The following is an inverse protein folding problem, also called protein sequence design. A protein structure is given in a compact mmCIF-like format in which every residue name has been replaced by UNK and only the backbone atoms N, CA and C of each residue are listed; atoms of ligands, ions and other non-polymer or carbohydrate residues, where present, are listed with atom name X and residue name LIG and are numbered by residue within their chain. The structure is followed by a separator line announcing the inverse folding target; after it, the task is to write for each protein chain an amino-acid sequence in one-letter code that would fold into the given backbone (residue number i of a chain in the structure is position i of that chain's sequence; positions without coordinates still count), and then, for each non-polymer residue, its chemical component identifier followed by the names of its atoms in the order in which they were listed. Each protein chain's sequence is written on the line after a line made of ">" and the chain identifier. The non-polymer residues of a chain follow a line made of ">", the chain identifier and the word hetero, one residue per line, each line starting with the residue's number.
data_IF_531441112977
#
_entry.id   IF_531441112977
#
_cell.length_a   1.000
_cell.length_b   1.000
_cell.length_c   1.000
_cell.angle_alpha   90.00
_cell.angle_beta   90.00
_cell.angle_gamma   90.00
#
_symmetry.space_group_name_H-M   'P 1'
#
loop_
_entity.id
_entity.type
_entity.pdbx_description
1 polymer ?
#
# COMPACT_ATOMS: atom_id res chain seq x y z
N UNK A 1 4.51 -16.93 -25.53
CA UNK A 1 4.96 -15.47 -25.59
C UNK A 1 5.64 -15.21 -27.24
N UNK A 2 5.43 -13.72 -27.46
CA UNK A 2 6.17 -13.74 -29.08
C UNK A 2 7.32 -13.91 -28.59
N UNK A 3 8.12 -13.88 -30.05
CA UNK A 3 9.69 -13.97 -30.10
C UNK A 3 10.64 -12.69 -29.40
N UNK A 4 9.59 -11.55 -29.76
CA UNK A 4 10.21 -10.68 -29.06
C UNK A 4 10.24 -10.37 -27.29
N UNK A 5 8.95 -10.94 -26.68
CA UNK A 5 8.66 -11.56 -25.39
C UNK A 5 9.95 -12.09 -24.68
N UNK A 6 10.22 -13.04 -25.47
CA UNK A 6 11.38 -14.42 -25.32
C UNK A 6 12.54 -13.53 -25.35
N UNK A 7 12.92 -12.75 -26.33
CA UNK A 7 14.30 -12.20 -26.08
C UNK A 7 14.12 -10.50 -24.87
N UNK A 8 12.85 -10.11 -24.50
CA UNK A 8 13.06 -9.52 -23.82
C UNK A 8 13.11 -10.43 -22.23
N UNK A 9 12.64 -11.27 -22.34
CA UNK A 9 12.60 -12.13 -20.52
C UNK A 9 14.10 -12.92 -21.06
N UNK A 10 14.79 -13.06 -21.85
CA UNK A 10 16.38 -13.69 -22.17
C UNK A 10 16.96 -12.04 -21.14
N UNK A 11 16.59 -11.18 -21.90
CA UNK A 11 17.26 -10.15 -21.17
C UNK A 11 17.21 -9.63 -20.22
N UNK A 12 15.97 -9.64 -19.43
CA UNK A 12 15.53 -9.75 -18.20
C UNK A 12 16.47 -10.66 -17.29
N UNK A 13 16.53 -12.02 -17.38
CA UNK A 13 17.50 -12.96 -16.51
C UNK A 13 19.21 -12.53 -16.84
N UNK A 14 19.50 -12.30 -17.83
CA UNK A 14 20.32 -11.48 -18.02
C UNK A 14 21.04 -9.89 -16.95
N UNK A 15 20.08 -9.56 -16.86
CA UNK A 15 20.06 -8.23 -16.31
C UNK A 15 20.15 -8.62 -14.57
N UNK A 16 18.90 -9.76 -14.26
CA UNK A 16 18.65 -10.41 -13.09
C UNK A 16 20.44 -11.45 -12.35
N UNK A 17 20.93 -11.55 -13.30
CA UNK A 17 22.10 -12.57 -12.99
C UNK A 17 23.94 -11.37 -12.90
N UNK A 18 23.45 -10.02 -13.71
CA UNK A 18 24.69 -9.27 -13.69
C UNK A 18 24.92 -8.60 -12.69
N UNK A 19 23.31 -7.88 -11.79
CA UNK A 19 22.88 -7.49 -11.16
C UNK A 19 22.79 -8.49 -9.78
N UNK A 20 23.06 -9.54 -9.42
CA UNK A 20 23.35 -10.41 -8.67
C UNK A 20 21.46 -10.41 -7.83
N UNK A 21 20.39 -10.31 -8.82
CA UNK A 21 19.26 -9.98 -8.82
C UNK A 21 18.39 -11.28 -8.32
N UNK A 22 17.78 -11.73 -7.13
CA UNK A 22 16.90 -12.59 -7.00
C UNK A 22 15.54 -11.64 -6.94
N UNK A 23 14.27 -12.12 -7.99
CA UNK A 23 12.96 -11.85 -7.29
C UNK A 23 12.36 -13.24 -6.39
N UNK A 24 11.96 -12.50 -5.64
CA UNK A 24 11.00 -13.39 -4.62
C UNK A 24 9.26 -13.64 -5.30
N UNK A 25 9.21 -14.78 -4.59
CA UNK A 25 7.58 -15.45 -5.14
C UNK A 25 6.78 -14.67 -4.30
N UNK A 26 5.46 -14.83 -4.59
CA UNK A 26 4.75 -14.34 -3.49
C UNK A 26 4.53 -15.48 -2.55
N UNK A 27 4.69 -16.32 -2.48
CA UNK A 27 4.50 -17.70 -1.41
C UNK A 27 5.85 -17.16 -0.35
N UNK A 28 6.94 -16.85 -0.84
CA UNK A 28 7.85 -16.01 0.14
C UNK A 28 7.56 -15.10 0.81
N UNK A 29 7.12 -13.41 -0.04
CA UNK A 29 6.58 -12.16 0.81
C UNK A 29 5.47 -12.79 1.67
N UNK A 30 4.65 -13.86 1.36
CA UNK A 30 3.17 -14.15 2.31
C UNK A 30 3.67 -15.02 3.43
N UNK A 31 5.07 -15.97 3.73
CA UNK A 31 5.63 -17.08 4.08
C UNK A 31 7.09 -16.37 4.46
N UNK A 32 7.98 -15.68 4.99
CA UNK A 32 8.97 -15.62 4.59
C UNK A 32 9.90 -16.55 5.41
N UNK A 33 9.44 -17.94 6.03
CA UNK A 33 9.96 -19.10 6.61
C UNK A 33 10.54 -20.04 5.15
N UNK A 34 10.33 -19.14 3.81
CA UNK A 34 10.01 -20.47 2.81
C UNK A 34 11.04 -19.44 1.79
N UNK A 35 11.81 -17.93 2.25
CA UNK A 35 13.13 -17.43 2.22
C UNK A 35 14.19 -18.79 2.16
N UNK A 36 15.49 -18.71 1.28
CA UNK A 36 16.70 -19.73 1.62
C UNK A 36 17.51 -18.66 3.30
N UNK A 37 17.87 -19.91 3.69
CA UNK A 37 18.92 -18.84 4.96
C UNK A 37 19.49 -18.68 4.45
N UNK A 38 20.30 -18.48 3.57
CA UNK A 38 21.53 -17.87 3.16
C UNK A 38 20.90 -16.30 2.67
N UNK A 39 19.60 -15.95 2.19
CA UNK A 39 19.16 -14.78 2.02
C UNK A 39 18.98 -14.38 3.31
N UNK A 40 18.30 -15.29 4.56
CA UNK A 40 17.70 -14.61 5.59
C UNK A 40 19.31 -13.67 6.72
N UNK A 41 19.94 -14.77 6.64
CA UNK A 41 21.37 -14.41 6.95
C UNK A 41 22.12 -12.92 6.74
N UNK A 42 22.06 -12.75 4.88
CA UNK A 42 22.66 -11.67 4.79
C UNK A 42 21.58 -10.36 4.60
N UNK A 43 20.26 -10.56 5.11
CA UNK A 43 19.36 -9.16 5.02
C UNK A 43 19.88 -9.42 7.15
N UNK A 44 20.69 -9.88 7.92
CA UNK A 44 20.89 -9.01 8.97
C UNK A 44 21.92 -8.41 8.35
N UNK A 45 23.10 -8.10 7.88
CA UNK A 45 23.26 -6.85 7.71
C UNK A 45 23.37 -5.59 6.98
N UNK A 46 21.85 -5.82 6.39
CA UNK A 46 21.25 -4.64 5.41
C UNK A 46 19.85 -4.26 6.25
N UNK A 47 20.12 -2.54 6.28
CA UNK A 47 19.16 -1.69 6.49
C UNK A 47 17.57 -2.10 5.62
N UNK A 48 16.34 -1.95 6.94
CA UNK A 48 14.87 -1.93 6.17
C UNK A 48 14.97 -1.30 4.58
N UNK A 49 15.53 -0.14 4.79
CA UNK A 49 15.42 1.41 3.63
C UNK A 49 16.40 1.30 2.77
N UNK A 50 17.33 0.47 2.78
CA UNK A 50 18.88 0.15 1.81
C UNK A 50 18.25 0.14 0.42
N UNK A 51 18.75 0.70 -0.34
CA UNK A 51 19.21 0.41 -2.04
C UNK A 51 19.42 -1.04 -2.04
N UNK A 52 19.30 -1.88 -1.52
CA UNK A 52 20.10 -3.66 -1.70
C UNK A 52 18.81 -4.51 -2.41
N UNK A 53 19.29 -5.10 -3.35
CA UNK A 53 18.27 -5.96 -4.09
C UNK A 53 17.87 -7.21 -3.40
N UNK A 54 17.90 -6.91 -2.39
CA UNK A 54 17.94 -8.27 -1.28
C UNK A 54 16.40 -8.01 -0.14
N UNK A 55 16.41 -7.04 -0.17
CA UNK A 55 15.31 -6.24 0.13
C UNK A 55 13.91 -6.29 -0.59
N UNK A 56 14.18 -6.74 -1.61
CA UNK A 56 12.97 -7.26 -2.49
C UNK A 56 11.84 -8.69 -1.24
N UNK A 57 12.78 -9.17 -0.69
CA UNK A 57 12.10 -10.07 0.12
C UNK A 57 11.30 -9.66 1.24
N UNK A 58 11.95 -8.43 1.77
CA UNK A 58 11.24 -7.80 2.19
C UNK A 58 9.79 -6.78 1.87
N UNK A 59 9.40 -7.42 0.91
CA UNK A 59 8.21 -6.68 0.69
C UNK A 59 6.85 -7.91 1.31
N UNK A 60 7.21 -7.39 2.50
CA UNK A 60 6.07 -8.29 3.36
C UNK A 60 5.85 -7.50 4.72
N UNK A 61 4.24 -8.39 4.91
CA UNK A 61 3.86 -7.62 6.67
C UNK A 61 4.44 -8.08 7.54
N UNK A 62 5.70 -9.27 7.74
CA UNK A 62 5.95 -9.43 8.75
C UNK A 62 7.61 -9.27 8.69
N UNK A 63 8.15 -8.02 8.73
CA UNK A 63 9.07 -7.62 8.63
C UNK A 63 9.41 -7.49 9.84
N UNK A 64 10.50 -7.42 11.12
CA UNK A 64 11.22 -7.27 12.43
C UNK A 64 11.00 -6.18 12.37
N UNK A 65 10.50 -4.97 13.11
CA UNK A 65 10.05 -3.48 13.48
C UNK A 65 11.23 -2.73 14.24
N UNK A 66 13.01 -3.18 13.00
CA UNK A 66 13.81 -2.73 13.57
C UNK A 66 14.19 -2.15 12.26
N UNK A 67 15.13 -0.43 12.05
CA UNK A 67 15.69 -0.63 11.20
C UNK A 67 16.97 -0.99 10.00
N UNK A 68 17.20 -1.67 10.79
CA UNK A 68 18.73 -2.55 10.70
C UNK A 68 18.96 -3.71 10.85
N UNK A 69 18.89 -4.99 10.12
CA UNK A 69 19.39 -5.96 10.51
C UNK A 69 18.35 -6.97 10.60
N UNK A 70 17.05 -6.49 10.89
CA UNK A 70 15.60 -7.04 11.05
C UNK A 70 15.27 -8.29 10.20
N UNK A 71 15.09 -9.69 10.78
CA UNK A 71 14.59 -11.06 10.37
C UNK A 71 13.05 -10.45 9.99
N UNK A 72 12.37 -11.71 10.24
CA UNK A 72 10.72 -11.85 10.13
C UNK A 72 10.00 -12.54 11.64
N UNK A 73 8.97 -11.86 11.34
CA UNK A 73 8.37 -12.53 12.68
C UNK A 73 6.86 -13.06 12.30
N UNK A 74 5.85 -12.33 13.60
CA UNK A 74 4.76 -12.19 13.08
C UNK A 74 4.21 -11.00 12.02
N UNK A 75 3.33 -11.19 11.80
CA UNK A 75 2.61 -9.63 11.02
C UNK A 75 2.46 -8.72 11.73
N UNK A 76 3.00 -7.50 11.33
CA UNK A 76 2.92 -6.15 12.41
C UNK A 76 1.21 -5.33 12.53
N UNK A 77 1.12 -5.54 13.72
CA UNK A 77 -0.45 -4.87 13.80
C UNK A 77 -0.62 -4.51 15.41
N UNK A 78 -1.78 -3.39 15.34
CA UNK A 78 -2.09 -2.99 16.19
C UNK A 78 -3.46 -3.27 16.47
N UNK A 79 -4.30 -3.45 17.95
CA UNK A 79 -5.32 -3.19 18.08
C UNK A 79 -5.37 -2.12 18.80
N UNK A 80 -6.94 -1.20 18.28
CA UNK A 80 -7.29 -0.42 18.92
C UNK A 80 -8.17 -0.22 19.87
N UNK A 81 -8.16 0.00 21.16
CA UNK A 81 -8.80 0.25 22.39
C UNK A 81 -10.12 0.71 22.72
N UNK A 82 -11.35 0.08 23.68
CA UNK A 82 -12.56 0.53 22.93
C UNK A 82 -12.84 1.65 23.27
N UNK A 83 -11.66 2.41 24.06
CA UNK A 83 -11.69 3.40 24.82
C UNK A 83 -11.53 5.02 23.97
N UNK A 84 -10.32 4.39 22.93
CA UNK A 84 -10.48 5.29 21.58
C UNK A 84 -11.13 4.48 20.86
N UNK A 85 -11.54 3.75 20.77
CA UNK A 85 -12.70 3.64 19.24
C UNK A 85 -13.84 3.56 19.46
N UNK A 86 -14.83 3.75 20.46
CA UNK A 86 -15.89 4.35 21.57
C UNK A 86 -16.85 2.99 20.68
N UNK A 87 -16.25 1.95 19.82
CA UNK A 87 -17.20 0.59 19.66
C UNK A 87 -17.16 -0.65 19.96
N UNK A 88 -17.86 -1.10 20.34
CA UNK A 88 -17.52 -2.53 20.94
C UNK A 88 -17.10 -3.65 20.19
N UNK A 89 -16.93 -3.54 19.14
CA UNK A 89 -16.24 -4.43 17.89
C UNK A 89 -14.89 -4.22 17.71
N UNK A 90 -14.28 -5.38 17.85
CA UNK A 90 -12.52 -5.09 17.77
C UNK A 90 -11.83 -4.88 16.36
N UNK A 91 -11.59 -3.69 16.61
CA UNK A 91 -10.43 -2.57 15.76
C UNK A 91 -8.79 -2.76 15.44
N UNK A 92 -8.53 -3.66 14.15
CA UNK A 92 -7.15 -4.02 14.03
C UNK A 92 -6.58 -3.79 12.59
N UNK A 93 -5.45 -2.84 13.19
CA UNK A 93 -4.31 -2.42 12.10
C UNK A 93 -3.60 -2.72 11.83
N UNK A 94 -3.29 -3.33 10.51
CA UNK A 94 -2.01 -4.07 9.89
C UNK A 94 -0.77 -2.72 9.77
N UNK A 95 0.56 -2.76 10.34
CA UNK A 95 1.05 -1.69 9.78
C UNK A 95 1.91 -1.34 9.06
N UNK A 96 2.05 -0.75 7.56
CA UNK A 96 2.59 -0.51 6.40
C UNK A 96 3.95 -0.03 6.80
N UNK A 97 4.12 0.43 8.14
CA UNK A 97 5.83 1.15 7.99
C UNK A 97 7.05 0.27 8.38
N UNK A 98 6.86 -0.99 8.16
CA UNK A 98 8.16 -1.54 8.36
C UNK A 98 8.38 -2.30 7.29
N UNK A 99 7.83 -1.75 5.89
CA UNK A 99 8.06 -2.01 4.48
C UNK A 99 9.64 -1.65 4.29
N UNK A 100 9.83 -1.56 2.75
CA UNK A 100 10.64 -0.87 2.17
C UNK A 100 10.35 0.22 1.96
N UNK A 101 10.94 2.02 1.84
CA UNK A 101 10.28 3.04 1.69
C UNK A 101 9.46 3.49 2.88
N UNK A 102 8.82 2.42 3.90
CA UNK A 102 8.39 3.00 4.50
C UNK A 102 6.46 3.02 4.62
N UNK A 103 6.66 2.70 3.46
CA UNK A 103 5.04 2.30 3.18
C UNK A 103 4.94 0.81 2.10
N UNK A 104 3.57 -0.15 2.76
CA UNK A 104 3.11 -1.04 1.75
C UNK A 104 3.21 -0.98 0.36
N UNK A 105 2.76 0.17 -0.24
CA UNK A 105 2.86 0.69 -1.55
C UNK A 105 4.33 0.02 -2.60
N UNK A 106 4.91 -0.15 -1.88
CA UNK A 106 6.26 -1.04 -2.48
C UNK A 106 5.53 -2.89 -2.57
N UNK A 107 4.71 -2.81 -2.46
CA UNK A 107 4.00 -4.68 -2.95
C UNK A 107 3.36 -3.72 -3.98
N UNK A 108 2.44 -3.08 -3.75
CA UNK A 108 1.44 -2.73 -5.37
C UNK A 108 2.27 -2.15 -6.16
N UNK A 109 3.70 -1.46 -6.13
CA UNK A 109 4.53 -1.31 -7.28
C UNK A 109 5.42 -2.87 -7.97
N UNK A 110 5.49 -3.48 -6.78
CA UNK A 110 6.19 -5.05 -7.26
C UNK A 110 5.33 -5.89 -8.32
N UNK A 111 4.60 -6.10 -8.04
CA UNK A 111 3.57 -6.59 -8.95
C UNK A 111 3.24 -6.34 -10.57
N UNK A 112 3.05 -5.19 -10.68
CA UNK A 112 2.72 -4.30 -12.11
C UNK A 112 4.29 -4.46 -12.87
N UNK A 113 5.65 -4.14 -11.53
CA UNK A 113 6.90 -4.52 -12.46
C UNK A 113 6.76 -5.99 -13.23
N UNK A 114 6.96 -6.48 -11.90
CA UNK A 114 8.12 -8.04 -12.17
C UNK A 114 6.86 -8.75 -12.62
N UNK A 115 5.70 -8.51 -13.16
CA UNK A 115 4.66 -9.08 -14.02
C UNK A 115 5.07 -8.99 -15.58
N UNK A 116 5.28 -7.77 -16.06
CA UNK A 116 6.29 -7.41 -16.75
C UNK A 116 7.61 -8.15 -17.45
N UNK A 117 8.04 -8.27 -16.29
CA UNK A 117 9.63 -8.53 -16.29
C UNK A 117 9.61 -10.00 -17.06
N UNK A 118 8.92 -10.94 -15.97
CA UNK A 118 9.09 -12.16 -15.97
C UNK A 118 7.93 -12.53 -17.45
N UNK A 119 7.05 -11.93 -18.21
CA UNK A 119 6.25 -12.40 -19.09
C UNK A 119 7.09 -11.62 -20.23
N UNK A 120 7.59 -11.08 -20.74
CA UNK A 120 8.47 -10.72 -21.34
C UNK A 120 7.96 -8.98 -22.19
N UNK A 121 7.25 -8.82 -21.64
CA UNK A 121 6.93 -7.52 -22.02
C UNK A 121 7.39 -6.38 -21.75
N UNK A 122 8.20 -5.93 -20.91
CA UNK A 122 9.41 -5.36 -20.28
C UNK A 122 10.78 -5.84 -20.27
N UNK A 123 11.77 -4.68 -21.00
CA UNK A 123 12.78 -5.07 -21.60
C UNK A 123 13.88 -3.98 -20.85
N UNK A 124 14.39 -4.41 -19.17
CA UNK A 124 15.14 -3.83 -18.30
C UNK A 124 16.33 -3.02 -19.20
N UNK A 125 16.69 -3.28 -20.43
CA UNK A 125 18.17 -3.28 -20.91
C UNK A 125 17.27 -1.69 -21.85
N UNK A 126 16.42 -1.74 -21.89
CA UNK A 126 16.25 -0.83 -23.39
C UNK A 126 15.07 0.55 -22.89
N UNK A 127 14.12 0.25 -22.15
CA UNK A 127 12.95 0.77 -22.04
C UNK A 127 12.80 0.65 -20.25
N UNK A 128 12.37 2.42 -19.82
CA UNK A 128 12.22 3.13 -18.59
C UNK A 128 10.94 2.22 -17.73
N UNK A 129 10.70 2.14 -16.48
CA UNK A 129 9.28 1.83 -16.39
C UNK A 129 8.70 3.53 -15.72
N UNK A 130 7.43 3.88 -16.16
CA UNK A 130 6.88 4.69 -15.78
C UNK A 130 5.63 4.62 -14.81
N UNK A 131 5.71 5.40 -13.96
CA UNK A 131 5.32 5.49 -12.69
C UNK A 131 3.97 6.59 -12.16
N UNK A 132 3.19 6.88 -12.79
CA UNK A 132 2.16 8.07 -12.36
C UNK A 132 1.29 7.59 -11.18
N UNK A 133 1.33 8.79 -9.94
CA UNK A 133 0.98 8.85 -8.81
C UNK A 133 0.90 10.07 -8.63
N UNK A 134 0.58 10.83 -7.22
CA UNK A 134 0.00 11.52 -6.69
C UNK A 134 1.19 11.34 -4.99
N UNK A 135 1.23 10.05 -5.10
CA UNK A 135 2.17 9.67 -3.68
C UNK A 135 3.03 8.65 -3.52
N UNK A 136 2.71 7.50 -2.43
CA UNK A 136 4.26 6.38 -2.11
C UNK A 136 3.82 5.66 -3.61
N UNK A 137 3.39 5.73 -4.72
CA UNK A 137 3.55 4.72 -5.63
C UNK A 137 4.51 5.03 -6.69
N UNK A 138 5.04 6.14 -6.85
CA UNK A 138 6.27 6.91 -7.38
C UNK A 138 7.56 6.50 -6.52
N UNK A 139 7.27 6.54 -5.26
CA UNK A 139 8.52 5.95 -4.13
C UNK A 139 8.38 4.59 -4.56
N UNK A 140 7.87 3.83 -4.37
CA UNK A 140 7.81 2.59 -4.17
C UNK A 140 8.42 1.84 -5.21
N UNK A 141 7.92 2.87 -6.63
CA UNK A 141 7.97 2.33 -8.21
C UNK A 141 9.63 2.13 -8.43
N UNK A 142 9.58 3.66 -8.30
CA UNK A 142 11.48 3.90 -8.19
C UNK A 142 12.02 3.00 -7.42
N UNK A 143 11.91 2.85 -6.09
CA UNK A 143 12.68 1.35 -5.51
C UNK A 143 13.01 0.52 -6.28
N UNK A 144 11.87 -0.27 -6.33
CA UNK A 144 11.34 -1.45 -7.00
C UNK A 144 12.48 -1.28 -8.15
N UNK A 145 11.88 -0.49 -9.50
CA UNK A 145 12.99 -0.50 -10.54
C UNK A 145 14.32 -0.05 -10.35
N UNK A 146 14.91 0.40 -9.31
CA UNK A 146 16.37 0.55 -8.65
C UNK A 146 16.96 -1.03 -8.40
N UNK A 147 15.81 -1.57 -7.44
CA UNK A 147 16.68 -2.76 -7.14
C UNK A 147 16.69 -3.75 -8.03
N UNK A 148 15.63 -3.88 -9.01
CA UNK A 148 15.47 -5.03 -10.09
C UNK A 148 16.15 -4.45 -11.56
N UNK A 149 17.35 -3.13 -11.61
CA UNK A 149 18.21 -2.73 -12.14
C UNK A 149 17.48 -1.87 -14.07
N UNK A 150 15.80 -1.64 -13.34
CA UNK A 150 14.98 -0.59 -14.72
C UNK A 150 15.47 0.56 -14.35
N UNK A 151 15.80 1.55 -15.76
CA UNK A 151 15.03 2.71 -15.46
C UNK A 151 14.08 3.22 -14.96
N UNK A 152 13.60 4.31 -14.52
CA UNK A 152 12.32 4.72 -13.32
C UNK A 152 12.31 6.22 -14.28
N UNK A 153 11.20 6.33 -14.25
CA UNK A 153 10.48 7.58 -14.27
C UNK A 153 9.04 8.08 -13.62
N UNK A 154 9.39 8.92 -12.80
CA UNK A 154 8.59 9.43 -12.21
C UNK A 154 6.98 10.88 -12.13
N UNK A 155 6.06 10.56 -12.70
CA UNK A 155 5.26 11.92 -13.19
C UNK A 155 4.20 12.05 -12.17
N UNK A 156 4.03 13.25 -11.02
CA UNK A 156 3.45 13.10 -9.78
C UNK A 156 2.99 14.65 -10.23
N UNK A 157 2.31 15.73 -9.30
CA UNK A 157 2.19 17.04 -9.63
C UNK A 157 3.35 17.62 -8.26
N UNK A 158 3.11 18.98 -8.60
CA UNK A 158 4.31 19.89 -8.32
C UNK A 158 3.65 20.50 -6.87
N UNK A 159 2.74 20.19 -6.49
CA UNK A 159 2.34 20.59 -4.72
C UNK A 159 2.36 19.82 -3.93
N UNK A 160 3.51 18.69 -4.37
CA UNK A 160 3.54 17.59 -3.57
C UNK A 160 5.15 18.05 -2.93
N UNK A 161 5.61 16.96 -1.85
CA UNK A 161 6.66 17.87 -0.61
C UNK A 161 7.81 17.73 -1.62
N UNK A 162 8.70 18.93 -1.32
CA UNK A 162 10.12 18.43 -1.45
C UNK A 162 11.01 17.19 -1.03
N UNK A 163 10.65 16.91 -0.17
CA UNK A 163 11.28 15.15 -0.16
C UNK A 163 11.22 14.69 -0.46
N UNK A 164 10.15 14.82 -0.97
CA UNK A 164 9.76 13.72 -2.14
C UNK A 164 10.03 13.44 -3.16
N UNK A 165 10.79 14.84 -4.04
CA UNK A 165 11.26 14.93 -5.28
C UNK A 165 12.49 14.67 -5.01
N UNK A 166 13.20 14.75 -3.58
CA UNK A 166 14.61 14.49 -3.58
C UNK A 166 14.88 13.31 -3.20
N UNK A 167 13.87 12.56 -2.30
CA UNK A 167 14.43 11.22 -2.55
C UNK A 167 14.11 10.54 -4.26
N UNK A 168 13.37 10.84 -4.76
CA UNK A 168 13.18 10.24 -6.23
C UNK A 168 14.40 10.54 -6.97
N UNK A 169 15.05 11.94 -6.96
CA UNK A 169 16.53 12.28 -7.54
C UNK A 169 17.19 11.61 -7.11
N UNK A 170 17.83 11.46 -5.62
CA UNK A 170 18.59 10.75 -4.92
C UNK A 170 18.59 8.84 -5.72
N UNK A 171 17.13 8.38 -6.16
CA UNK A 171 17.24 6.91 -6.53
C UNK A 171 17.49 6.83 -7.66
N UNK A 172 17.98 7.90 -8.32
CA UNK A 172 18.26 8.03 -10.11
C UNK A 172 16.90 7.87 -10.84
N UNK A 173 15.57 8.68 -10.26
CA UNK A 173 14.39 8.73 -11.09
C UNK A 173 14.75 9.72 -11.83
N UNK A 174 14.41 9.69 -12.88
CA UNK A 174 13.69 10.99 -13.71
C UNK A 174 12.48 10.98 -13.15
N UNK A 175 12.61 12.44 -12.96
CA UNK A 175 11.06 13.19 -12.75
C UNK A 175 10.56 14.10 -13.65
N UNK A 176 8.98 14.10 -13.42
CA UNK A 176 8.59 15.00 -14.06
C UNK A 176 7.20 15.71 -13.40
N UNK A 177 6.97 16.93 -13.20
CA UNK A 177 6.21 17.31 -12.12
C UNK A 177 4.87 17.93 -13.60
N UNK A 178 3.71 17.94 -12.77
CA UNK A 178 2.51 17.86 -13.57
C UNK A 178 1.87 19.13 -12.53
N UNK A 179 1.08 20.31 -13.47
CA UNK A 179 0.56 21.04 -12.14
C UNK A 179 -1.02 20.35 -10.98
N UNK A 180 -0.78 21.17 -10.13
CA UNK A 180 -1.98 20.62 -9.06
C UNK A 180 -1.36 19.45 -8.07
N UNK A 181 -1.68 19.32 -7.29
CA UNK A 181 -2.03 18.48 -6.01
C UNK A 181 -2.71 16.68 -5.67
N UNK A 182 -2.31 16.56 -4.98
CA UNK A 182 -3.07 15.63 -4.02
C UNK A 182 -4.52 15.01 -4.81
N UNK A 183 -5.20 15.13 -5.34
CA UNK A 183 -6.47 14.36 -6.11
C UNK A 183 -6.16 15.30 -7.67
N UNK A 184 -5.42 15.29 -8.28
CA UNK A 184 -4.73 16.02 -9.68
C UNK A 184 -4.47 14.68 -10.55
N UNK A 185 -4.98 13.60 -10.60
CA UNK A 185 -4.68 12.60 -11.90
C UNK A 185 -5.30 12.92 -13.35
N UNK A 186 -6.18 13.77 -13.58
CA UNK A 186 -5.77 14.04 -14.87
C UNK A 186 -4.86 14.49 -15.57
N UNK A 187 -4.06 15.40 -14.77
CA UNK A 187 -2.61 16.28 -15.61
C UNK A 187 -1.36 15.00 -15.75
N UNK A 188 -1.38 14.16 -14.65
CA UNK A 188 -0.76 12.87 -14.56
C UNK A 188 -1.02 12.36 -15.91
N UNK A 189 -2.18 11.86 -16.13
CA UNK A 189 -2.40 11.20 -17.35
C UNK A 189 -2.46 11.66 -18.72
N UNK A 190 -2.60 12.99 -18.97
CA UNK A 190 -2.41 13.92 -20.40
C UNK A 190 -0.76 13.89 -20.21
N UNK A 191 -0.14 14.06 -19.44
CA UNK A 191 1.44 13.83 -19.42
C UNK A 191 2.24 12.46 -19.77
N UNK A 192 1.61 11.80 -19.48
CA UNK A 192 2.25 9.77 -19.75
C UNK A 192 1.42 9.85 -20.97
N UNK A 193 -0.05 10.37 -21.61
CA UNK A 193 -0.01 10.36 -23.05
C UNK A 193 0.77 10.80 -23.80
N UNK A 194 1.58 12.10 -23.84
CA UNK A 194 2.36 13.08 -24.04
C UNK A 194 3.58 11.95 -24.51
N UNK A 195 3.98 11.49 -23.07
CA UNK A 195 5.72 11.17 -22.82
C UNK A 195 5.29 9.66 -23.81
N UNK A 196 4.02 8.88 -23.79
CA UNK A 196 3.84 7.62 -24.36
C UNK A 196 4.01 7.97 -26.40
N UNK A 197 3.08 9.11 -26.85
CA UNK A 197 3.21 9.45 -27.61
C UNK A 197 5.20 10.37 -28.30
N UNK A 198 5.73 10.61 -28.01
CA UNK A 198 6.95 11.04 -27.72
C UNK A 198 8.39 9.65 -28.03
N UNK A 199 7.73 8.91 -26.79
CA UNK A 199 8.83 8.10 -26.43
C UNK A 199 8.85 6.75 -27.12
N UNK A 200 7.46 6.35 -27.07
CA UNK A 200 6.95 5.15 -27.56
C UNK A 200 7.45 3.81 -27.11
N UNK A 201 7.88 2.54 -27.56
CA UNK A 201 8.16 1.74 -26.81
C UNK A 201 9.24 1.83 -25.74
N UNK A 202 10.39 2.89 -25.63
CA UNK A 202 11.63 3.49 -24.76
C UNK A 202 10.94 3.39 -23.34
N UNK A 203 9.52 3.71 -23.10
CA UNK A 203 8.84 3.66 -21.72
C UNK A 203 7.72 2.81 -21.71
N UNK A 204 7.53 1.97 -20.62
CA UNK A 204 6.72 1.17 -20.12
C UNK A 204 5.59 2.09 -18.95
N UNK A 205 4.69 1.91 -19.14
CA UNK A 205 3.70 2.71 -18.18
C UNK A 205 3.23 1.69 -17.37
N UNK A 206 3.14 1.75 -15.85
CA UNK A 206 2.74 0.69 -14.88
C UNK A 206 1.85 1.41 -14.09
N UNK A 207 0.91 1.55 -14.81
CA UNK A 207 -0.47 2.11 -14.52
C UNK A 207 -1.10 1.56 -12.96
N UNK A 208 -1.25 1.98 -11.87
CA UNK A 208 -2.05 1.62 -10.57
C UNK A 208 -3.35 1.04 -10.61
N UNK A 209 -3.79 2.48 -11.33
CA UNK A 209 -5.31 2.25 -11.62
C UNK A 209 -5.77 0.95 -12.84
N UNK A 210 -5.00 0.31 -13.68
CA UNK A 210 -5.41 -0.65 -14.67
C UNK A 210 -4.56 -1.62 -14.39
N UNK A 211 -3.49 -1.73 -13.95
CA UNK A 211 -2.55 -3.00 -13.77
C UNK A 211 -2.90 -3.46 -13.11
N UNK A 212 -3.80 -5.22 -13.43
CA UNK A 212 -4.41 -6.08 -12.65
C UNK A 212 -3.53 -6.65 -11.48
N UNK A 213 -2.31 -6.79 -11.83
CA UNK A 213 -0.84 -7.30 -10.70
C UNK A 213 -1.42 -6.63 -10.01
N UNK A 214 -1.75 -5.10 -9.28
CA UNK A 214 -1.64 -4.18 -8.03
C UNK A 214 -2.71 -5.18 -7.18
N UNK A 215 -3.64 -5.28 -7.54
CA UNK A 215 -4.57 -6.21 -6.75
C UNK A 215 -3.94 -7.54 -6.33
N UNK A 216 -3.92 -8.66 -7.35
CA UNK A 216 -3.44 -9.52 -7.04
C UNK A 216 -2.47 -9.38 -6.56
N UNK A 217 -1.01 -8.60 -6.11
CA UNK A 217 0.06 -8.64 -4.71
C UNK A 217 -0.98 -8.63 -3.60
N UNK A 218 -2.08 -7.83 -3.57
CA UNK A 218 -3.14 -7.82 -2.59
C UNK A 218 -3.47 -9.02 -1.96
N UNK A 219 -4.28 -9.81 -2.81
CA UNK A 219 -5.13 -10.85 -3.08
C UNK A 219 -3.95 -12.06 -2.65
N UNK A 220 -2.65 -11.67 -3.16
CA UNK A 220 -1.85 -12.92 -2.49
C UNK A 220 -0.60 -12.54 -1.69
N UNK A 221 -0.91 -11.94 -0.90
CA UNK A 221 0.24 -11.55 0.42
C UNK A 221 -0.81 -10.69 1.41
N UNK A 222 -1.72 -9.46 0.86
CA UNK A 222 -1.92 -8.61 2.44
C UNK A 222 -3.55 -9.90 2.66
N UNK A 223 -4.25 -9.98 2.05
CA UNK A 223 -5.39 -10.95 2.37
C UNK A 223 -5.45 -12.02 3.08
N UNK A 224 -3.89 -13.12 2.89
CA UNK A 224 -3.89 -13.69 4.00
C UNK A 224 -2.91 -13.38 5.13
N UNK A 225 -2.01 -12.17 5.00
CA UNK A 225 -1.72 -11.41 6.35
C UNK A 225 -2.91 -10.77 7.24
N UNK A 226 -3.85 -10.44 6.66
CA UNK A 226 -5.13 -10.21 7.55
C UNK A 226 -5.82 -11.30 8.54
N UNK A 227 -6.34 -12.58 7.25
CA UNK A 227 -6.74 -13.68 7.82
C UNK A 227 -5.51 -14.47 9.13
N UNK A 228 -4.36 -13.95 8.68
CA UNK A 228 -3.48 -14.93 9.62
C UNK A 228 -3.78 -14.21 10.62
N UNK A 229 -3.57 -13.01 11.21
CA UNK A 229 -3.92 -11.78 12.06
C UNK A 229 -5.04 -12.34 12.92
N UNK A 230 -6.15 -12.27 11.99
CA UNK A 230 -7.47 -12.68 12.48
C UNK A 230 -7.33 -14.04 13.12
N UNK A 231 -6.48 -15.09 12.78
CA UNK A 231 -6.76 -15.89 13.29
C UNK A 231 -6.36 -16.52 14.29
N UNK A 232 -4.89 -16.21 14.55
CA UNK A 232 -4.12 -15.92 15.71
C UNK A 232 -4.61 -15.06 17.00
N UNK A 233 -5.61 -14.04 16.96
CA UNK A 233 -6.31 -12.97 17.69
C UNK A 233 -7.79 -13.39 18.10
N UNK A 234 -8.63 -14.75 16.73
CA UNK A 234 -10.22 -14.61 17.36
C UNK A 234 -10.04 -15.59 18.63
N UNK A 235 -11.24 -15.45 19.38
CA UNK A 235 -11.77 -16.30 20.23
C UNK A 235 -12.27 -16.91 19.49
N UNK A 236 -13.51 -18.04 20.61
CA UNK A 236 -14.08 -19.34 19.95
C UNK A 236 -15.76 -18.71 19.13
N UNK A 237 -15.97 -17.12 19.87
CA UNK A 237 -17.16 -17.02 19.37
C UNK A 237 -17.27 -15.60 18.29
N UNK A 238 -15.60 -15.50 18.02
CA UNK A 238 -15.23 -14.16 16.95
C UNK A 238 -15.41 -14.75 15.76
N UNK A 239 -15.89 -13.63 14.88
CA UNK A 239 -16.00 -13.84 13.50
C UNK A 239 -15.41 -12.20 12.86
N UNK A 240 -14.87 -12.77 11.84
CA UNK A 240 -13.99 -11.65 10.61
C UNK A 240 -14.73 -10.85 10.14
N UNK A 241 -15.44 -10.00 10.67
CA UNK A 241 -16.94 -9.25 9.85
C UNK A 241 -17.01 -8.19 9.18
N UNK A 242 -16.12 -7.33 8.99
CA UNK A 242 -15.21 -6.16 8.74
C UNK A 242 -14.18 -6.20 7.90
N UNK A 243 -13.93 -5.80 6.98
CA UNK A 243 -12.67 -4.90 6.23
C UNK A 243 -12.67 -3.70 5.86
N UNK A 244 -12.33 -2.50 6.14
CA UNK A 244 -12.22 -1.02 5.91
C UNK A 244 -11.35 -0.64 5.34
N UNK A 245 -11.25 -0.33 3.78
CA UNK A 245 -10.07 0.13 3.37
C UNK A 245 -10.51 1.68 2.58
N UNK A 246 -9.92 2.58 2.69
CA UNK A 246 -9.65 3.76 2.11
C UNK A 246 -9.60 3.48 0.19
N UNK A 247 -9.68 4.37 -0.24
CA UNK A 247 -9.71 3.59 -2.10
C UNK A 247 -8.69 5.03 -2.68
N UNK A 248 -7.67 4.74 -3.30
CA UNK A 248 -6.88 5.59 -4.24
C UNK A 248 -7.18 4.89 -5.35
N UNK A 249 -5.94 4.07 -5.98
CA UNK A 249 -5.84 2.92 -7.09
C UNK A 249 -6.65 1.20 -6.40
N UNK A 250 -7.53 1.54 -5.02
CA UNK A 250 -7.90 0.36 -5.32
C UNK A 250 -7.51 -1.02 -5.21
N UNK A 251 -6.12 -0.84 -5.26
CA UNK A 251 -5.53 -2.49 -5.12
C UNK A 251 -5.25 -3.02 -4.27
N UNK A 252 -5.39 -2.43 -2.73
CA UNK A 252 -5.55 -2.77 -1.45
C UNK A 252 -6.63 -3.72 -1.03
N UNK A 253 -8.14 -3.21 -1.95
CA UNK A 253 -9.23 -4.06 -2.10
C UNK A 253 -9.03 -5.62 -2.71
N UNK A 254 -8.35 -5.48 -3.48
CA UNK A 254 -8.32 -6.92 -3.75
C UNK A 254 -7.66 -8.02 -2.63
N UNK A 255 -7.47 -7.45 -0.96
CA UNK A 255 -7.53 -8.73 -0.63
C UNK A 255 -8.67 -8.72 0.37
N UNK A 256 -9.57 -7.73 0.03
CA UNK A 256 -10.81 -8.04 0.91
C UNK A 256 -11.56 -9.71 -0.50
N UNK A 257 -11.14 -9.67 -2.36
CA UNK A 257 -11.42 -10.80 -2.77
C UNK A 257 -10.99 -12.44 -2.82
N UNK A 258 -9.48 -12.27 -1.83
CA UNK A 258 -9.03 -13.34 -1.30
C UNK A 258 -9.73 -13.40 0.29
N UNK A 259 -10.17 -12.86 1.11
CA UNK A 259 -10.94 -12.52 2.28
C UNK A 259 -12.37 -13.49 2.43
N UNK A 260 -13.05 -12.95 1.35
CA UNK A 260 -14.04 -13.09 0.86
C UNK A 260 -14.36 -15.11 0.36
N UNK A 261 -13.56 -15.51 -0.16
CA UNK A 261 -13.37 -16.93 -0.30
C UNK A 261 -12.98 -17.44 0.75
N UNK A 262 -12.24 -17.03 2.18
CA UNK A 262 -12.08 -17.52 3.58
C UNK A 262 -13.12 -17.42 4.29
N UNK A 263 -14.12 -15.95 4.29
CA UNK A 263 -15.23 -15.52 5.48
C UNK A 263 -16.16 -15.19 4.13
N UNK A 264 -16.88 -15.82 3.74
CA UNK A 264 -17.74 -15.24 3.12
C UNK A 264 -18.78 -14.45 3.16
N UNK A 265 -19.35 -13.82 4.76
CA UNK A 265 -20.38 -13.18 5.65
C UNK A 265 -19.25 -12.17 5.47
N UNK A 266 -17.98 -11.72 5.18
CA UNK A 266 -17.37 -10.58 5.55
C UNK A 266 -17.75 -9.53 4.56
N UNK A 267 -17.76 -8.24 5.39
CA UNK A 267 -18.30 -7.15 4.54
C UNK A 267 -17.17 -6.16 4.48
N UNK A 268 -16.92 -6.03 2.96
CA UNK A 268 -15.87 -4.87 2.72
C UNK A 268 -16.77 -3.63 2.29
N UNK A 269 -16.01 -2.37 3.02
CA UNK A 269 -15.93 -0.84 3.05
C UNK A 269 -14.94 -0.65 2.40
N UNK A 270 -15.21 0.37 1.52
CA UNK A 270 -14.11 1.55 0.56
C UNK A 270 -14.57 2.58 1.33
N UNK A 271 -13.39 3.41 1.55
CA UNK A 271 -13.67 4.36 1.90
C UNK A 271 -13.17 6.13 0.76
N UNK A 272 -13.68 7.15 0.82
CA UNK A 272 -12.97 8.36 0.37
C UNK A 272 -13.71 9.60 0.91
N UNK A 273 -13.04 10.46 0.67
CA UNK A 273 -13.51 11.54 1.38
C UNK A 273 -14.58 12.26 0.89
N UNK A 274 -15.45 12.92 1.94
CA UNK A 274 -16.60 13.80 1.73
C UNK A 274 -16.09 15.02 0.80
N UNK A 275 -15.14 15.64 0.95
CA UNK A 275 -14.95 17.06 -0.29
C UNK A 275 -14.38 16.09 -1.35
N UNK A 276 -14.08 15.15 -1.92
CA UNK A 276 -13.99 14.23 -3.47
C UNK A 276 -14.55 13.11 -3.56
N UNK A 277 -16.18 13.00 -3.22
CA UNK A 277 -17.19 11.76 -3.11
C UNK A 277 -17.14 11.37 -4.63
N UNK A 278 -16.25 10.48 -5.04
CA UNK A 278 -16.31 9.72 -6.39
C UNK A 278 -17.19 9.19 -6.72
N UNK A 279 -16.88 7.95 -5.72
CA UNK A 279 -18.00 6.90 -5.48
C UNK A 279 -19.59 7.02 -5.08
N UNK A 280 -19.49 8.13 -4.62
CA UNK A 280 -21.01 8.19 -3.52
C UNK A 280 -21.74 9.22 -4.19
N UNK A 281 -20.74 10.05 -5.01
CA UNK A 281 -21.98 11.50 -5.85
C UNK A 281 -21.37 11.53 -6.49
N UNK A 282 -20.78 10.74 -7.39
CA UNK A 282 -19.81 11.14 -8.72
C UNK A 282 -19.43 12.61 -8.50
N UNK A 283 -18.33 12.88 -7.12
CA UNK A 283 -18.71 14.46 -7.15
C UNK A 283 -16.65 14.35 -7.51
N UNK A 284 -16.50 15.81 -7.36
CA UNK A 284 -15.11 16.39 -7.41
C UNK A 284 -14.96 17.51 -6.51
N UNK A 285 -13.58 17.29 -6.54
CA UNK A 285 -12.95 18.27 -5.14
C UNK A 285 -11.85 18.11 -4.87
N UNK A 286 -11.12 18.54 -3.77
CA UNK A 286 -9.90 18.57 -3.33
C UNK A 286 -10.24 18.09 -1.83
N UNK A 287 -9.31 17.02 -1.41
CA UNK A 287 -9.73 16.74 -0.02
C UNK A 287 -7.96 16.55 0.56
N UNK A 288 -7.39 16.75 1.99
CA UNK A 288 -6.11 16.72 2.23
C UNK A 288 -5.76 14.97 3.08
N UNK A 289 -6.44 14.09 3.00
CA UNK A 289 -6.31 12.71 3.03
C UNK A 289 -5.49 12.27 1.80
N UNK A 290 -4.61 12.01 1.98
CA UNK A 290 -3.19 11.75 1.21
C UNK A 290 -3.39 10.58 0.87
N UNK A 291 -3.61 9.78 -0.45
CA UNK A 291 -2.84 8.44 -0.74
C UNK A 291 -4.36 8.18 -1.20
N UNK A 292 -5.45 8.64 -1.57
CA UNK A 292 -7.36 8.35 -1.55
C UNK A 292 -7.72 9.41 -2.47
N UNK A 293 -9.06 9.25 -3.14
CA UNK A 293 -10.04 9.99 -3.62
C UNK A 293 -9.44 10.43 -4.87
N UNK A 294 -9.31 10.06 -5.69
CA UNK A 294 -8.53 10.14 -7.28
C UNK A 294 -9.57 10.70 -8.37
N UNK A 295 -10.84 11.36 -8.04
CA UNK A 295 -11.97 11.78 -8.90
C UNK A 295 -12.31 11.29 -10.24
N UNK A 296 -12.03 9.42 -10.64
CA UNK A 296 -12.11 8.49 -11.47
C UNK A 296 -12.33 7.44 -10.31
N UNK A 297 -13.53 6.39 -10.58
CA UNK A 297 -13.43 4.60 -10.32
C UNK A 297 -11.98 4.25 -10.77
N UNK A 298 -11.42 3.35 -10.30
CA UNK A 298 -10.28 2.45 -11.03
C UNK A 298 -10.82 1.65 -11.23
N UNK A 299 -10.02 0.88 -12.92
CA UNK A 299 -10.46 -0.21 -13.48
C UNK A 299 -10.21 -1.29 -12.82
N UNK A 300 -9.00 -1.49 -11.94
CA UNK A 300 -9.23 -2.80 -11.07
C UNK A 300 -9.73 -2.45 -9.58
N UNK A 301 -10.71 -1.97 -9.57
CA UNK A 301 -11.94 -1.81 -8.22
C UNK A 301 -12.88 -2.67 -8.20
N UNK A 302 -13.01 -3.93 -7.95
CA UNK A 302 -14.08 -4.74 -7.46
C UNK A 302 -15.18 -4.87 -7.36
N UNK A 303 -15.84 -3.51 -7.68
CA UNK A 303 -17.45 -2.69 -7.08
C UNK A 303 -18.12 -4.30 -6.94
N UNK A 304 -18.19 -5.89 -7.41
CA UNK A 304 -19.10 -6.37 -6.97
C UNK A 304 -18.93 -7.23 -6.14
N UNK A 305 -17.67 -6.76 -5.50
CA UNK A 305 -16.80 -7.12 -4.15
C UNK A 305 -16.92 -6.23 -2.69
N UNK A 306 -17.47 -4.89 -2.73
CA UNK A 306 -17.86 -3.94 -2.39
C UNK A 306 -19.09 -3.79 -1.55
N UNK A 307 -19.26 -3.83 -0.45
CA UNK A 307 -20.70 -3.57 0.36
C UNK A 307 -20.65 -2.66 0.42
N UNK A 308 -20.35 -1.21 0.59
CA UNK A 308 -21.00 0.02 1.62
C UNK A 308 -19.62 0.62 1.34
N UNK A 309 -19.85 1.75 0.92
CA UNK A 309 -19.33 3.11 0.28
C UNK A 309 -19.18 3.92 1.41
N UNK A 310 -18.44 4.68 2.22
CA UNK A 310 -18.22 5.50 3.13
C UNK A 310 -17.07 6.62 3.00
N UNK A 311 -17.82 7.64 3.33
CA UNK A 311 -17.38 9.15 3.24
C UNK A 311 -16.60 9.62 4.61
N UNK A 312 -15.63 10.45 4.40
CA UNK A 312 -14.99 11.07 5.76
C UNK A 312 -14.20 12.24 5.15
N UNK A 313 -14.35 12.81 6.30
CA UNK A 313 -14.44 14.04 6.38
C UNK A 313 -12.61 14.40 6.90
N UNK A 314 -11.91 14.80 6.22
CA UNK A 314 -10.80 15.38 5.98
C UNK A 314 -10.34 16.05 7.08
N UNK A 315 -11.34 17.04 7.66
CA UNK A 315 -11.01 17.75 8.61
C UNK A 315 -11.00 17.26 10.05
N UNK A 316 -11.74 15.46 10.29
CA UNK A 316 -11.71 14.47 11.40
C UNK A 316 -10.28 14.10 11.06
N UNK A 317 -9.76 13.81 10.11
CA UNK A 317 -8.60 13.52 10.31
C UNK A 317 -7.31 13.93 10.55
N UNK A 318 -7.12 15.22 9.82
CA UNK A 318 -6.14 16.10 10.05
C UNK A 318 -6.25 16.10 11.91
N UNK A 319 -7.53 16.13 12.50
CA UNK A 319 -7.50 17.04 14.29
C UNK A 319 -6.91 15.81 14.75
N UNK A 320 -7.16 13.89 14.32
CA UNK A 320 -6.38 13.33 14.79
C UNK A 320 -5.23 12.93 14.91
N UNK A 321 -4.97 13.04 13.25
CA UNK A 321 -3.13 12.94 12.88
C UNK A 321 -2.35 14.32 14.03
N UNK A 322 -2.88 15.41 14.66
CA UNK A 322 -2.59 16.23 15.31
C UNK A 322 -2.48 15.57 16.75
N UNK A 323 -3.86 14.89 16.93
CA UNK A 323 -4.01 13.98 18.90
C UNK A 323 -3.28 13.32 18.84
N UNK A 324 -2.71 12.41 18.02
CA UNK A 324 -1.68 11.07 18.03
C UNK A 324 -0.20 11.78 18.03
N UNK A 325 0.41 12.32 17.26
CA UNK A 325 1.64 12.97 17.89
C UNK A 325 1.86 14.38 18.17
N UNK A 326 0.73 14.67 18.82
CA UNK A 326 1.70 15.99 20.09
C UNK A 326 1.32 15.42 21.42
N UNK A 327 2.27 15.94 21.85
CA UNK A 327 2.51 15.60 23.75
C UNK A 327 1.15 15.69 24.17
N UNK A 328 0.43 16.71 24.28
CA UNK A 328 -0.61 17.22 24.74
C UNK A 328 -1.69 16.06 24.45
N UNK A 329 -2.42 15.91 23.23
CA UNK A 329 -2.81 14.87 22.60
C UNK A 329 -2.49 13.59 23.49
N UNK A 330 -1.14 13.12 23.37
CA UNK A 330 -1.12 12.22 23.99
C UNK A 330 -1.53 11.64 25.78
N UNK A 331 -0.87 12.94 26.42
CA UNK A 331 -0.96 13.23 27.61
C UNK A 331 -2.97 12.94 27.83
N UNK A 332 -3.86 13.77 26.68
CA UNK A 332 -5.13 13.56 26.91
C UNK A 332 -5.46 12.49 26.91
N UNK A 333 -5.03 11.17 25.76
CA UNK A 333 -5.48 10.32 25.43
C UNK A 333 -5.00 9.22 26.85
N UNK A 334 -4.14 8.88 27.34
CA UNK A 334 -3.56 8.49 28.40
C UNK A 334 -4.93 8.56 29.72
N UNK A 335 -4.87 10.16 29.45
CA UNK A 335 -6.14 10.56 31.39
C UNK A 335 -7.32 10.13 31.09
N UNK A 336 -7.89 9.88 29.56
CA UNK A 336 -8.83 9.73 28.60
C UNK A 336 -8.83 7.24 28.91
N UNK A 337 -7.82 6.98 29.57
CA UNK A 337 -8.08 5.42 30.04
C UNK A 337 -7.39 4.77 28.60
N UNK A 338 -7.08 5.46 27.65
CA UNK A 338 -5.90 4.71 26.47
C UNK A 338 -4.84 4.19 27.13
N UNK A 339 -4.84 2.75 26.83
CA UNK A 339 -3.09 2.74 27.45
C UNK A 339 -1.99 3.04 26.69
N UNK A 340 -1.04 3.33 27.71
CA UNK A 340 0.38 4.14 27.39
C UNK A 340 1.01 3.24 25.86
N UNK A 341 0.76 2.05 25.86
CA UNK A 341 1.63 1.51 24.59
C UNK A 341 0.77 1.42 23.74
N UNK A 342 -0.14 1.75 23.64
CA UNK A 342 -0.81 2.20 22.45
C UNK A 342 -0.90 3.55 21.97
N UNK A 343 -0.98 4.14 23.01
CA UNK A 343 -0.52 5.93 22.78
C UNK A 343 1.10 6.03 21.97
N UNK A 344 1.34 5.66 22.46
CA UNK A 344 3.67 5.53 21.71
C UNK A 344 3.27 4.89 20.14
N UNK A 345 2.07 4.04 19.97
CA UNK A 345 2.40 3.32 18.57
C UNK A 345 1.29 4.55 17.57
N UNK A 346 0.53 4.96 18.43
CA UNK A 346 -0.17 5.75 16.96
C UNK A 346 -0.03 6.80 16.58
N UNK A 347 1.33 7.30 16.47
CA UNK A 347 2.52 7.90 15.28
C UNK A 347 2.70 6.74 14.65
N UNK A 348 2.42 5.65 14.11
CA UNK A 348 2.39 4.62 13.14
C UNK A 348 1.54 5.09 12.46
N UNK A 349 0.12 6.02 12.46
CA UNK A 349 -0.94 5.96 11.81
C UNK A 349 -0.29 7.12 10.94
N UNK A 350 -0.57 6.72 9.17
CA UNK A 350 -0.90 8.23 8.59
C UNK A 350 -1.87 8.58 8.07
N UNK A 351 -2.14 9.58 7.61
CA UNK A 351 -3.65 10.32 7.07
C UNK A 351 -4.33 9.47 6.56
N UNK A 352 -3.61 8.62 5.92
CA UNK A 352 -4.82 7.15 5.07
C UNK A 352 -5.32 6.42 6.39
N UNK A 353 -4.29 6.05 7.00
CA UNK A 353 -4.36 4.86 8.10
C UNK A 353 -5.53 5.43 9.42
N UNK A 354 -5.78 6.90 10.08
CA UNK A 354 -6.12 7.65 10.30
C UNK A 354 -7.53 7.42 9.80
N UNK A 355 -8.15 7.63 8.28
CA UNK A 355 -8.87 7.24 7.60
C UNK A 355 -9.87 6.22 7.62
N UNK A 356 -9.17 5.09 7.51
CA UNK A 356 -9.39 4.19 7.87
C UNK A 356 -9.74 3.35 9.31
N UNK A 357 -9.04 3.65 10.17
CA UNK A 357 -9.98 3.43 11.30
C UNK A 357 -11.14 4.12 11.38
N UNK A 358 -11.33 5.48 10.93
CA UNK A 358 -12.69 6.34 11.63
C UNK A 358 -13.85 5.36 10.23
N UNK A 359 -12.92 5.17 9.12
CA UNK A 359 -14.48 4.38 8.29
C UNK A 359 -14.25 2.64 9.02
N UNK A 360 -13.48 1.91 9.83
CA UNK A 360 -14.11 0.80 10.75
C UNK A 360 -14.43 0.72 11.40
N UNK A 361 -14.67 2.28 12.07
CA UNK A 361 -15.75 2.80 13.34
C UNK A 361 -16.68 2.98 12.41
N UNK A 362 -16.96 3.35 11.96
CA UNK A 362 -18.84 4.01 11.24
C UNK A 362 -19.11 2.57 11.04
N UNK A 363 -17.92 1.62 10.16
CA UNK A 363 -18.61 0.49 9.76
C UNK A 363 -18.72 -0.31 10.74
N UNK A 364 -18.02 -0.44 11.91
CA UNK A 364 -19.10 -1.48 13.27
C UNK A 364 -19.98 -0.45 13.91
N UNK A 365 -20.72 1.01 13.71
CA UNK A 365 -21.96 1.17 13.74
C UNK A 365 -23.21 1.35 13.18
N UNK A 366 -22.65 1.21 11.87
CA UNK A 366 -23.40 0.89 10.62
C UNK A 366 -24.22 -0.70 10.81
N UNK A 367 -23.62 -1.36 11.08
CA UNK A 367 -23.80 -2.77 11.10
C UNK A 367 -23.97 -2.97 12.43
N UNK A 368 -23.93 -2.44 13.43
CA UNK A 368 -24.60 -2.75 14.51
C UNK A 368 -23.43 -3.85 15.31
N UNK A 369 -22.79 -4.02 14.99
CA UNK A 369 -21.13 -5.08 15.33
C UNK A 369 -21.12 -4.92 17.04
N UNK A 370 -20.70 -6.02 17.36
CA UNK A 370 -20.75 -6.49 18.87
C UNK A 370 -19.17 -6.74 19.20
N UNK A 371 -18.87 -7.03 20.52
CA UNK A 371 -17.92 -7.50 20.91
C UNK A 371 -17.05 -9.30 20.33
N UNK A 372 -18.03 -9.77 19.77
CA UNK A 372 -17.70 -10.99 18.59
C UNK A 372 -16.97 -11.03 17.25
N UNK A 373 -17.12 -9.13 16.92
CA UNK A 373 -16.74 -8.94 15.64
C UNK A 373 -15.39 -8.12 16.03
N UNK A 374 -14.66 -8.43 14.33
CA UNK A 374 -13.48 -7.98 14.47
C UNK A 374 -13.20 -7.59 13.23
N UNK A 375 -13.00 -6.65 12.88
CA UNK A 375 -12.84 -5.35 11.86
C UNK A 375 -11.49 -5.26 12.33
N UNK A 376 -10.54 -5.23 10.53
CA UNK A 376 -9.18 -5.00 10.32
C UNK A 376 -9.05 -3.96 8.99
N UNK A 377 -8.19 -3.72 9.14
CA UNK A 377 -7.86 -2.28 8.39
C UNK A 377 -6.33 -2.38 8.19
N UNK A 378 -5.91 -1.33 7.74
CA UNK A 378 -4.35 -1.08 7.19
C UNK A 378 -4.15 0.55 7.76
N UNK A 379 -2.65 1.17 8.45
CA UNK A 379 -2.38 2.31 7.94
C UNK A 379 -1.15 2.09 7.11
N UNK A 380 -1.33 2.50 6.27
CA UNK A 380 -0.42 2.48 4.60
C UNK A 380 1.21 2.88 5.02
N UNK A 381 1.14 3.92 5.42
CA UNK A 381 2.82 4.44 6.38
C UNK A 381 3.19 5.09 7.34
#
# INVERSE_FOLDING_TARGET
>A
MTKQQELNLANTIKRCQDRHVIIPTFKQMRNPDLIPEKIQAKLRDIGLWDLNPLNLFRISWKNEPVEFGGGFGGVNYIELPGELTGVKARIVVLLGKYFPTGAHKVGATFGPLVSKLITGQFDPSTQKALWPSTGNYCRGGAYDAYLLGCGSIAVLPEEMSQERFDWLNKVGSEVIATPGGESNVKEIYDKVKQLKAERGDKIVVLNQFDEMSNPLWHYAVTGPAMAEVFNSIKTANQRFSGLFLTQGSAGTLGSGDYLKTQFPALKVGAGEAVQCPTLLRNGFGAHRIEGIGDKHVPWVHNMRNTDVVVDLDDAVVMRLLRLFNEPLGRDFLQSGGVPAEVVMRLGLLGISGIANVLGAIKLAKYYEYSQNDVIITVATD
#
